data_IF_810770912088
#
_entry.id   IF_810770912088
#
_cell.length_a   1.000
_cell.length_b   1.000
_cell.length_c   1.000
_cell.angle_alpha   90.00
_cell.angle_beta   90.00
_cell.angle_gamma   90.00
#
_symmetry.space_group_name_H-M   'P 1'
#
loop_
_entity.id
_entity.type
_entity.pdbx_description
1 polymer ?
#
# COMPACT_ATOMS: atom_id res chain seq x y z
N UNK A 1 -28.10 1.51 0.73
CA UNK A 1 -27.99 2.64 -0.77
C UNK A 1 -27.31 3.52 -0.94
N UNK A 2 -27.38 4.46 0.59
CA UNK A 2 -26.44 5.40 0.24
C UNK A 2 -25.28 5.85 0.16
N UNK A 3 -24.66 4.75 0.83
CA UNK A 3 -22.85 4.49 -0.02
C UNK A 3 -22.91 4.77 -1.23
N UNK A 4 -23.58 3.90 -1.80
CA UNK A 4 -23.46 3.39 -3.31
C UNK A 4 -23.62 4.94 -4.08
N UNK A 5 -24.74 5.35 -3.82
CA UNK A 5 -25.07 6.90 -4.49
C UNK A 5 -23.74 7.69 -3.75
N UNK A 6 -23.21 7.98 -2.88
CA UNK A 6 -22.67 8.77 -2.63
C UNK A 6 -20.77 8.53 -3.47
N UNK A 7 -20.64 7.50 -3.85
CA UNK A 7 -19.52 6.77 -4.37
C UNK A 7 -19.43 7.39 -5.73
N UNK A 8 -21.02 6.70 -6.05
CA UNK A 8 -21.16 7.71 -8.03
C UNK A 8 -21.00 9.03 -7.95
N UNK A 9 -21.40 9.95 -6.78
CA UNK A 9 -21.65 11.34 -6.76
C UNK A 9 -19.97 11.86 -7.18
N UNK A 10 -18.98 11.03 -5.93
CA UNK A 10 -17.54 11.11 -6.05
C UNK A 10 -17.31 10.75 -7.21
N UNK A 11 -17.21 9.49 -8.25
CA UNK A 11 -17.24 9.94 -9.46
C UNK A 11 -17.13 10.39 -10.73
N UNK A 12 -18.21 11.13 -10.29
CA UNK A 12 -18.91 11.99 -11.23
C UNK A 12 -18.22 13.47 -11.22
N UNK A 13 -18.20 13.71 -10.14
CA UNK A 13 -17.36 14.37 -9.31
C UNK A 13 -15.70 14.87 -10.13
N UNK A 14 -15.09 13.74 -9.78
CA UNK A 14 -13.70 13.40 -10.17
C UNK A 14 -14.09 13.63 -11.57
N UNK A 15 -15.22 13.44 -12.52
CA UNK A 15 -15.14 13.44 -14.02
C UNK A 15 -15.57 14.68 -14.57
N UNK A 16 -16.56 15.35 -13.39
CA UNK A 16 -17.15 16.87 -14.00
C UNK A 16 -15.93 18.52 -13.66
N UNK A 17 -14.87 17.76 -12.70
CA UNK A 17 -13.84 18.84 -12.36
C UNK A 17 -12.91 18.66 -13.44
N UNK A 18 -12.58 19.82 -13.61
CA UNK A 18 -11.47 20.08 -14.85
C UNK A 18 -9.87 19.81 -13.96
N UNK A 19 -9.32 19.16 -14.23
CA UNK A 19 -7.93 18.51 -13.33
C UNK A 19 -7.06 19.78 -13.36
N UNK A 20 -7.32 20.99 -13.65
CA UNK A 20 -6.73 22.65 -13.29
C UNK A 20 -7.41 23.05 -12.28
N UNK A 21 -8.48 22.91 -11.85
CA UNK A 21 -9.22 22.82 -10.44
C UNK A 21 -9.13 22.48 -9.40
N UNK A 22 -8.92 20.93 -9.26
CA UNK A 22 -8.44 19.99 -8.49
C UNK A 22 -7.11 20.37 -7.37
N UNK A 23 -6.80 20.67 -6.59
CA UNK A 23 -5.97 20.49 -6.23
C UNK A 23 -5.12 18.93 -6.00
N UNK A 24 -3.97 19.61 -6.32
CA UNK A 24 -2.69 17.95 -6.09
C UNK A 24 -3.31 16.95 -5.15
N UNK A 25 -3.55 17.46 -3.91
CA UNK A 25 -4.23 16.43 -2.78
C UNK A 25 -4.97 15.97 -2.80
N UNK A 26 -6.30 16.83 -3.39
CA UNK A 26 -7.88 15.96 -3.37
C UNK A 26 -7.86 14.77 -4.38
N UNK A 27 -7.13 15.80 -5.70
CA UNK A 27 -6.67 14.47 -7.06
C UNK A 27 -5.86 13.20 -6.00
N UNK A 28 -4.78 13.17 -5.40
CA UNK A 28 -4.39 11.95 -5.28
C UNK A 28 -5.25 11.42 -3.98
N UNK A 29 -6.06 11.75 -2.70
CA UNK A 29 -7.20 11.28 -2.27
C UNK A 29 -8.22 10.31 -3.04
N UNK A 30 -8.93 11.45 -4.33
CA UNK A 30 -9.68 10.49 -4.82
C UNK A 30 -8.94 9.10 -5.75
N UNK A 31 -7.77 9.75 -6.22
CA UNK A 31 -7.18 8.64 -6.54
C UNK A 31 -7.28 7.10 -5.86
N UNK A 32 -6.74 7.49 -4.68
CA UNK A 32 -6.22 6.38 -3.95
C UNK A 32 -7.57 6.03 -3.43
N UNK A 33 -8.39 6.68 -3.04
CA UNK A 33 -9.85 5.87 -2.53
C UNK A 33 -10.03 4.93 -3.90
N UNK A 34 -10.62 6.15 -5.05
CA UNK A 34 -10.99 4.83 -6.36
C UNK A 34 -10.48 3.34 -5.84
N UNK A 35 -8.55 3.24 -6.02
CA UNK A 35 -7.78 2.57 -6.52
C UNK A 35 -7.86 1.62 -5.51
N UNK A 36 -7.80 2.25 -4.19
CA UNK A 36 -7.55 1.04 -2.97
C UNK A 36 -9.36 0.29 -2.73
N UNK A 37 -10.49 1.05 -2.80
CA UNK A 37 -11.29 0.33 -2.01
C UNK A 37 -12.78 0.86 -2.80
N UNK A 38 -12.82 1.32 -4.08
CA UNK A 38 -13.98 2.06 -5.02
C UNK A 38 -14.92 2.38 -3.98
N UNK A 39 -13.82 3.54 -3.21
CA UNK A 39 -14.34 4.98 -2.38
C UNK A 39 -14.99 3.91 -1.15
N UNK A 40 -14.51 2.47 -0.15
CA UNK A 40 -15.16 1.80 0.65
C UNK A 40 -16.17 0.67 -0.21
N UNK A 41 -16.43 0.42 -1.16
CA UNK A 41 -17.51 -0.22 -1.41
C UNK A 41 -17.10 -1.89 -2.16
N UNK A 42 -15.45 -2.06 -1.81
CA UNK A 42 -14.78 -3.37 -1.67
C UNK A 42 -13.78 -3.64 -0.91
N UNK A 43 -13.57 -4.05 0.21
CA UNK A 43 -12.90 -4.66 0.81
C UNK A 43 -12.06 -5.42 0.34
N UNK A 44 -12.08 -6.00 -0.33
CA UNK A 44 -11.38 -7.16 -1.45
C UNK A 44 -9.58 -6.50 -2.31
N UNK A 45 -10.54 -5.39 -3.04
CA UNK A 45 -9.45 -3.81 -3.16
C UNK A 45 -8.69 -3.94 -2.40
N UNK A 46 -9.09 -3.28 -1.40
CA UNK A 46 -7.93 -2.62 -0.35
C UNK A 46 -6.81 -3.89 0.47
N UNK A 47 -7.35 -4.89 0.36
CA UNK A 47 -6.47 -6.34 0.16
C UNK A 47 -5.92 -6.39 -0.36
N UNK A 48 -5.74 -6.46 -1.94
CA UNK A 48 -4.98 -6.42 -3.47
C UNK A 48 -4.03 -5.25 -3.66
N UNK A 49 -4.86 -4.01 -3.32
CA UNK A 49 -3.96 -3.17 -2.83
C UNK A 49 -2.57 -2.77 -2.27
N UNK A 50 -3.15 -3.88 -1.05
CA UNK A 50 -2.03 -3.94 0.32
C UNK A 50 -0.56 -4.82 -0.69
N UNK A 51 -1.27 -6.00 -1.06
CA UNK A 51 -0.14 -6.86 -1.51
C UNK A 51 0.69 -6.25 -2.48
N UNK A 52 0.00 -5.81 -3.78
CA UNK A 52 0.34 -4.86 -4.86
C UNK A 52 1.59 -4.01 -4.28
N UNK A 53 1.62 -3.23 -3.72
CA UNK A 53 2.27 -2.26 -3.38
C UNK A 53 3.05 -3.05 -2.43
N UNK A 54 2.56 -3.92 -1.63
CA UNK A 54 3.94 -3.77 -0.59
C UNK A 54 5.16 -5.26 -1.25
N UNK A 55 4.19 -5.48 -2.37
CA UNK A 55 5.50 -6.48 -3.41
C UNK A 55 6.71 -5.42 -4.22
N UNK A 56 5.75 -4.35 -4.96
CA UNK A 56 6.79 -3.33 -5.69
C UNK A 56 8.03 -2.78 -4.64
N UNK A 57 7.29 -2.35 -3.70
CA UNK A 57 8.66 -1.39 -2.62
C UNK A 57 9.43 -3.01 -2.05
N UNK A 58 8.72 -3.87 -2.20
CA UNK A 58 9.69 -4.97 -1.05
C UNK A 58 11.14 -5.33 -2.16
N UNK A 59 10.47 -5.76 -3.46
CA UNK A 59 11.49 -5.65 -4.98
C UNK A 59 12.48 -4.47 -4.95
N UNK A 60 11.97 -3.29 -5.08
CA UNK A 60 12.51 -2.55 -4.71
C UNK A 60 13.60 -2.04 -3.62
N UNK A 61 13.03 -2.52 -2.25
CA UNK A 61 13.92 -3.22 -1.10
C UNK A 61 15.19 -3.70 -1.43
N UNK A 62 14.79 -4.68 -1.90
CA UNK A 62 15.83 -5.87 -2.38
C UNK A 62 16.69 -5.41 -3.52
N UNK A 63 16.31 -4.89 -4.66
CA UNK A 63 17.38 -4.43 -5.21
C UNK A 63 18.07 -3.57 -5.01
N UNK A 64 17.74 -2.70 -4.32
CA UNK A 64 18.71 -1.43 -3.74
C UNK A 64 19.34 -2.29 -2.78
N UNK A 65 19.51 -3.22 -2.05
CA UNK A 65 20.17 -3.61 -0.87
C UNK A 65 21.28 -4.66 -1.48
N UNK A 66 21.36 -4.95 -2.40
CA UNK A 66 21.72 -6.31 -3.36
C UNK A 66 22.59 -4.95 -4.26
N UNK A 67 22.60 -4.10 -4.58
CA UNK A 67 23.26 -3.12 -5.22
C UNK A 67 24.07 -2.52 -4.45
N UNK A 68 23.81 -2.62 -2.96
CA UNK A 68 24.86 -1.46 -1.94
C UNK A 68 25.65 -2.73 -1.60
N UNK A 69 25.11 -3.96 -1.43
CA UNK A 69 26.17 -5.32 -0.87
C UNK A 69 27.32 -5.63 -2.19
N UNK A 70 26.88 -4.88 -2.68
CA UNK A 70 27.70 -5.58 -4.59
C UNK A 70 27.57 -6.81 -4.27
N UNK A 71 26.35 -7.58 -4.00
CA UNK A 71 26.18 -9.26 -4.32
C UNK A 71 24.88 -9.31 -5.06
N UNK A 72 25.07 -9.75 -5.90
CA UNK A 72 23.85 -9.95 -7.16
C UNK A 72 22.99 -11.15 -6.56
N UNK A 73 24.05 -12.16 -6.39
CA UNK A 73 23.33 -13.52 -5.57
C UNK A 73 22.58 -13.18 -4.28
N UNK A 74 22.68 -12.44 -3.85
CA UNK A 74 21.85 -11.83 -2.66
C UNK A 74 20.25 -12.50 -2.75
N UNK A 75 19.68 -12.99 -3.90
CA UNK A 75 18.29 -13.46 -3.85
C UNK A 75 18.14 -14.74 -2.64
N UNK A 76 17.17 -14.35 -1.71
CA UNK A 76 17.42 -15.36 -0.44
C UNK A 76 16.48 -16.72 -1.11
N UNK A 77 16.73 -17.83 -0.91
CA UNK A 77 16.18 -18.96 -0.88
C UNK A 77 15.02 -18.87 -0.74
N UNK A 78 13.43 -19.34 -1.26
CA UNK A 78 12.06 -19.14 -1.29
C UNK A 78 11.77 -19.09 -0.21
N UNK A 79 11.92 -19.84 0.70
CA UNK A 79 11.73 -19.81 2.31
C UNK A 79 11.90 -18.72 2.87
N UNK A 80 12.90 -17.93 2.89
CA UNK A 80 13.87 -16.76 3.50
C UNK A 80 13.55 -15.68 2.95
N UNK A 81 12.84 -15.59 1.34
CA UNK A 81 12.56 -14.66 0.65
C UNK A 81 10.80 -14.64 1.52
N UNK A 82 10.23 -15.57 1.37
CA UNK A 82 8.99 -15.51 1.96
C UNK A 82 8.56 -14.94 3.27
N UNK A 83 9.50 -15.38 4.38
CA UNK A 83 9.62 -15.18 5.30
C UNK A 83 9.63 -13.78 5.74
N UNK A 84 10.87 -12.91 4.85
CA UNK A 84 10.83 -12.18 5.21
C UNK A 84 10.01 -10.64 4.36
N UNK A 85 9.63 -11.16 3.26
CA UNK A 85 8.10 -10.54 2.74
C UNK A 85 6.96 -10.99 3.82
N UNK A 86 6.58 -11.75 4.56
CA UNK A 86 6.12 -11.47 5.72
C UNK A 86 6.43 -10.62 6.77
N UNK A 87 7.66 -11.06 6.71
CA UNK A 87 7.99 -9.30 7.99
C UNK A 87 8.14 -8.11 7.42
N UNK A 88 8.11 -8.07 6.20
CA UNK A 88 7.96 -6.68 5.70
C UNK A 88 6.29 -6.37 5.44
N UNK A 89 5.51 -6.95 5.29
CA UNK A 89 3.96 -6.84 5.16
C UNK A 89 3.73 -6.61 6.96
N UNK A 90 4.31 -7.46 7.94
CA UNK A 90 3.68 -7.23 9.15
C UNK A 90 3.78 -5.39 9.90
N UNK A 91 2.94 -5.06 10.04
CA UNK A 91 2.29 -3.47 10.53
C UNK A 91 3.24 -3.20 11.85
N UNK A 92 3.52 -4.45 12.58
CA UNK A 92 4.18 -4.35 13.69
C UNK A 92 5.36 -4.43 13.83
N UNK A 93 5.93 -4.80 12.62
CA UNK A 93 7.82 -4.65 12.67
C UNK A 93 8.21 -3.39 11.90
N UNK A 94 7.79 -1.83 12.39
CA UNK A 94 7.97 -0.98 11.45
C UNK A 94 9.62 -0.22 11.91
N UNK A 95 9.79 -0.76 12.85
CA UNK A 95 11.31 -0.46 12.73
C UNK A 95 12.29 -1.80 12.73
N UNK A 96 12.05 -2.45 12.42
CA UNK A 96 13.10 -4.02 12.41
C UNK A 96 13.16 -4.08 10.97
N UNK A 97 13.98 -3.82 10.41
CA UNK A 97 13.81 -4.71 9.14
C UNK A 97 14.23 -5.79 8.67
N UNK A 98 13.83 -6.59 7.40
CA UNK A 98 13.58 -7.58 7.43
C UNK A 98 15.04 -8.17 7.52
N UNK A 99 16.01 -8.01 6.51
CA UNK A 99 17.39 -8.35 6.64
C UNK A 99 18.43 -7.57 7.45
N UNK A 100 19.07 -8.09 8.17
CA UNK A 100 19.79 -7.37 8.81
C UNK A 100 21.15 -6.42 8.18
N UNK A 101 21.47 -5.40 8.70
CA UNK A 101 22.48 -4.35 8.65
C UNK A 101 21.81 -3.87 7.03
N UNK A 102 20.64 -3.70 6.66
CA UNK A 102 19.76 -2.83 5.40
C UNK A 102 19.38 -1.55 6.26
N UNK A 103 19.23 -1.40 6.89
CA UNK A 103 18.78 0.06 7.64
C UNK A 103 20.26 1.01 7.91
N UNK A 104 21.60 0.01 7.29
CA UNK A 104 22.73 1.32 7.31
C UNK A 104 22.48 2.00 6.07
N UNK A 105 21.96 1.36 5.07
CA UNK A 105 21.88 2.11 3.48
C UNK A 105 20.79 2.45 3.19
N UNK A 106 20.51 4.05 2.88
CA UNK A 106 19.66 5.32 2.68
C UNK A 106 18.50 4.06 1.87
N UNK A 107 18.93 3.96 0.76
CA UNK A 107 18.23 3.45 -0.56
C UNK A 107 17.32 2.44 0.41
N UNK A 108 17.87 1.39 0.72
CA UNK A 108 16.91 0.15 1.16
C UNK A 108 15.79 0.80 2.39
N UNK A 109 16.76 1.83 3.07
CA UNK A 109 15.55 1.72 4.32
C UNK A 109 14.54 2.89 3.95
N UNK A 110 14.88 3.50 2.77
CA UNK A 110 13.45 4.30 2.13
C UNK A 110 12.81 3.96 1.65
N UNK A 111 13.50 2.85 0.50
CA UNK A 111 12.05 2.22 0.21
C UNK A 111 11.31 1.01 1.12
N UNK A 112 11.87 0.81 2.16
CA UNK A 112 11.47 0.23 3.54
C UNK A 112 10.47 0.77 3.77
N UNK A 113 10.84 2.23 4.52
CA UNK A 113 9.98 3.22 4.96
C UNK A 113 8.66 3.69 3.92
N UNK A 114 8.56 3.89 2.42
CA UNK A 114 7.82 4.11 2.04
C UNK A 114 7.05 2.74 1.56
N UNK A 115 7.37 1.66 1.74
CA UNK A 115 6.51 0.41 1.90
C UNK A 115 5.30 0.12 2.83
N UNK A 116 6.17 0.90 4.07
CA UNK A 116 5.43 0.78 5.63
C UNK A 116 4.41 1.80 5.58
N UNK A 117 4.86 2.88 5.20
CA UNK A 117 3.28 3.78 4.76
C UNK A 117 2.53 3.09 3.84
N UNK A 118 2.46 2.71 2.80
CA UNK A 118 1.56 2.01 2.11
C UNK A 118 0.84 0.86 2.05
N UNK A 119 1.88 -0.01 3.28
CA UNK A 119 0.98 -1.41 3.71
C UNK A 119 -0.17 -0.84 4.95
N UNK A 120 0.17 0.20 5.48
CA UNK A 120 0.00 1.12 6.53
C UNK A 120 -1.48 1.14 6.38
N UNK A 121 -1.23 2.60 5.07
CA UNK A 121 -2.72 2.99 4.77
C UNK A 121 -3.66 1.65 3.72
N UNK A 122 -3.07 0.91 2.98
CA UNK A 122 -3.88 -0.35 2.74
C UNK A 122 -5.08 -0.98 3.66
N UNK A 123 -4.30 -1.10 4.43
CA UNK A 123 -4.46 -1.91 6.03
C UNK A 123 -5.79 -1.15 6.31
N UNK A 124 -5.14 -0.05 6.64
CA UNK A 124 -6.38 1.06 7.06
C UNK A 124 -7.41 1.19 6.19
N UNK A 125 -7.47 1.26 5.07
CA UNK A 125 -8.20 1.50 3.89
C UNK A 125 -9.24 0.05 4.00
N UNK A 126 -8.76 -1.34 3.98
CA UNK A 126 -9.17 -1.92 4.21
C UNK A 126 -9.86 -2.26 5.84
N UNK A 127 -9.88 -2.26 6.72
CA UNK A 127 -10.65 -1.71 8.00
C UNK A 127 -11.66 -0.94 7.60
N UNK A 128 -11.32 0.03 6.88
CA UNK A 128 -12.16 1.06 6.83
C UNK A 128 -13.45 0.39 6.12
N UNK A 129 -13.32 0.00 4.91
CA UNK A 129 -14.13 -0.68 3.95
C UNK A 129 -15.22 -1.76 4.76
N UNK A 130 -13.88 -2.49 5.58
CA UNK A 130 -14.68 -3.66 6.21
C UNK A 130 -16.08 -2.91 7.17
N UNK A 131 -15.89 -1.79 7.95
CA UNK A 131 -16.55 -1.12 8.85
C UNK A 131 -17.96 -0.81 8.08
N UNK A 132 -17.50 -0.36 6.95
CA UNK A 132 -18.97 -0.14 6.15
C UNK A 132 -19.92 -0.88 5.62
N UNK A 133 -19.40 -2.14 5.46
CA UNK A 133 -19.81 -3.38 4.76
C UNK A 133 -20.96 -4.12 6.11
N UNK A 134 -20.18 -3.96 7.52
CA UNK A 134 -20.91 -5.05 8.92
C UNK A 134 -22.25 -4.06 9.11
N UNK A 135 -22.36 -2.75 9.07
CA UNK A 135 -22.94 -1.60 8.99
C UNK A 135 -24.37 -1.97 8.44
N UNK A 136 -24.12 -2.23 6.91
CA UNK A 136 -25.27 -1.93 5.76
C UNK A 136 -25.25 -3.75 5.71
N UNK A 137 -24.94 -4.77 6.14
CA UNK A 137 -25.02 -6.15 5.81
C UNK A 137 -25.87 -6.88 7.03
N UNK A 138 -26.46 -6.18 7.59
CA UNK A 138 -27.74 -6.77 8.53
C UNK A 138 -29.09 -6.19 8.51
#
# INVERSE_FOLDING_TARGET
DYLKFKAYELKAYKKEVDNNKLNWKDTCILYFNEESTNFGLDWTKGLFFTFQWSYLFYILYLISYSYFVLDINLIPKIDAYLVNYLKFINPFSFLKAPIEDSENYFWPFLFFMLGKILVSFGIYQTVQAFRKFGVNGG
#
